data_IF_114828410719
#
_entry.id   IF_114828410719
#
_cell.length_a   1.000
_cell.length_b   1.000
_cell.length_c   1.000
_cell.angle_alpha   90.00
_cell.angle_beta   90.00
_cell.angle_gamma   90.00
#
_symmetry.space_group_name_H-M   'P 1'
#
loop_
_entity.id
_entity.type
_entity.pdbx_description
1 polymer ?
#
# COMPACT_ATOMS: atom_id res chain seq x y z
N UNK A 1 -3.15 -6.01 -37.97
CA UNK A 1 -3.13 -5.27 -36.47
C UNK A 1 -3.58 -5.90 -35.64
N UNK A 2 -4.54 -6.97 -35.76
CA UNK A 2 -5.05 -7.67 -34.97
C UNK A 2 -3.93 -8.86 -34.52
N UNK A 3 -3.20 -9.42 -34.91
CA UNK A 3 -2.56 -10.98 -35.06
C UNK A 3 -1.34 -10.83 -33.92
N UNK A 4 -0.75 -9.07 -33.76
CA UNK A 4 0.56 -9.03 -32.89
C UNK A 4 0.31 -9.11 -31.18
N UNK A 5 -0.77 -8.11 -30.73
CA UNK A 5 -2.01 -8.29 -29.56
C UNK A 5 -2.25 -9.81 -29.46
N UNK A 6 -2.79 -10.45 -30.28
CA UNK A 6 -2.93 -12.09 -29.95
C UNK A 6 -2.27 -12.82 -29.82
N UNK A 7 -0.69 -12.74 -30.41
CA UNK A 7 0.39 -13.43 -29.96
C UNK A 7 1.24 -12.98 -28.93
N UNK A 8 1.00 -11.76 -28.20
CA UNK A 8 1.35 -11.43 -26.90
C UNK A 8 0.07 -11.98 -25.88
N UNK A 9 -1.30 -11.67 -26.07
CA UNK A 9 -1.84 -12.44 -25.18
C UNK A 9 -1.48 -14.60 -24.98
N UNK A 10 -1.21 -14.64 -26.22
CA UNK A 10 -0.86 -16.13 -26.41
C UNK A 10 0.05 -16.62 -25.40
N UNK A 11 1.54 -15.26 -26.02
CA UNK A 11 2.47 -15.77 -25.17
C UNK A 11 2.20 -15.35 -23.58
N UNK A 12 2.11 -14.73 -22.82
CA UNK A 12 1.14 -14.30 -21.74
C UNK A 12 0.52 -15.42 -20.75
N UNK A 13 -0.21 -16.00 -21.80
CA UNK A 13 -1.15 -17.55 -21.39
C UNK A 13 -0.77 -18.61 -20.91
N UNK A 14 0.49 -18.48 -22.19
CA UNK A 14 1.76 -19.94 -22.21
C UNK A 14 3.04 -19.90 -21.27
N UNK A 15 3.19 -19.10 -20.10
CA UNK A 15 3.62 -18.60 -19.42
C UNK A 15 2.62 -18.61 -18.04
N UNK A 16 1.61 -18.25 -18.23
CA UNK A 16 0.51 -18.43 -16.74
C UNK A 16 0.08 -20.08 -17.07
N UNK A 17 0.54 -21.07 -17.73
CA UNK A 17 0.36 -22.67 -17.28
C UNK A 17 0.89 -23.33 -16.20
N UNK A 18 0.33 -23.31 -15.42
CA UNK A 18 1.37 -23.77 -14.33
C UNK A 18 2.65 -23.45 -13.69
N UNK A 19 2.59 -22.36 -12.30
CA UNK A 19 3.41 -22.11 -11.97
C UNK A 19 4.54 -23.34 -11.25
N UNK A 20 5.17 -23.05 -11.72
CA UNK A 20 6.32 -24.42 -11.06
C UNK A 20 6.44 -24.22 -9.59
N UNK A 21 6.22 -25.60 -8.56
CA UNK A 21 6.08 -25.33 -6.96
C UNK A 21 7.71 -24.78 -6.85
N UNK A 22 8.57 -25.20 -7.56
CA UNK A 22 9.82 -24.58 -7.16
C UNK A 22 10.19 -23.34 -7.35
N UNK A 23 9.48 -22.33 -8.20
CA UNK A 23 9.45 -20.93 -8.51
C UNK A 23 8.57 -20.26 -7.41
N UNK A 24 7.69 -21.15 -7.13
CA UNK A 24 6.83 -20.78 -5.85
C UNK A 24 7.88 -20.71 -4.86
N UNK A 25 7.94 -21.51 -4.36
CA UNK A 25 8.64 -22.08 -3.34
C UNK A 25 10.13 -20.74 -2.90
N UNK A 26 10.73 -20.35 -4.06
CA UNK A 26 11.95 -19.40 -4.33
C UNK A 26 11.44 -17.92 -3.91
N UNK A 27 10.17 -17.78 -4.94
CA UNK A 27 9.97 -16.65 -4.20
C UNK A 27 9.37 -16.14 -3.12
N UNK A 28 8.72 -17.22 -2.30
CA UNK A 28 8.50 -16.98 -0.99
C UNK A 28 9.83 -16.84 -0.26
N UNK A 29 10.55 -17.97 -0.35
CA UNK A 29 12.34 -17.76 0.00
C UNK A 29 13.01 -16.13 -0.36
N UNK A 30 12.42 -15.99 -0.89
CA UNK A 30 13.12 -14.36 -1.00
C UNK A 30 12.23 -13.46 -0.20
N UNK A 31 10.66 -13.52 -0.49
CA UNK A 31 10.74 -12.33 0.74
C UNK A 31 10.23 -12.66 1.97
N UNK A 32 10.84 -13.90 2.24
CA UNK A 32 10.81 -14.41 3.94
C UNK A 32 12.40 -14.13 4.48
N UNK A 33 13.26 -13.41 3.28
CA UNK A 33 14.44 -13.39 3.52
C UNK A 33 15.76 -14.65 3.81
N UNK A 34 14.94 -16.13 3.31
CA UNK A 34 15.46 -17.16 3.95
C UNK A 34 15.95 -18.24 2.53
N UNK A 35 17.40 -17.87 3.39
CA UNK A 35 18.43 -18.79 2.25
C UNK A 35 17.93 -20.29 1.72
N UNK A 36 17.46 -21.21 3.17
CA UNK A 36 17.05 -22.74 3.12
C UNK A 36 15.54 -22.65 3.23
N UNK A 37 15.66 -23.79 2.94
CA UNK A 37 14.36 -24.92 2.55
C UNK A 37 13.60 -24.76 4.27
N UNK A 38 14.99 -25.57 4.34
CA UNK A 38 14.83 -25.36 6.74
C UNK A 38 14.19 -23.83 7.21
N UNK A 39 14.87 -23.21 6.79
CA UNK A 39 14.19 -21.54 7.03
C UNK A 39 12.84 -21.06 7.02
N UNK A 40 12.57 -21.22 5.28
CA UNK A 40 11.69 -21.33 4.93
C UNK A 40 10.65 -21.97 5.87
N UNK A 41 10.66 -23.24 6.27
CA UNK A 41 10.26 -24.34 6.67
C UNK A 41 9.46 -23.64 8.14
N UNK A 42 10.74 -22.96 8.97
CA UNK A 42 10.01 -22.61 10.15
C UNK A 42 9.42 -21.30 10.29
N UNK A 43 9.56 -20.09 9.48
CA UNK A 43 8.99 -19.16 8.83
C UNK A 43 7.54 -19.55 8.40
N UNK A 44 7.00 -20.41 7.65
CA UNK A 44 5.96 -20.54 7.62
C UNK A 44 5.03 -21.80 8.31
N UNK A 45 6.09 -21.79 10.13
CA UNK A 45 5.10 -23.51 10.66
C UNK A 45 5.07 -24.93 9.59
N UNK A 46 5.42 -25.09 9.11
CA UNK A 46 5.71 -26.28 8.52
C UNK A 46 6.81 -27.26 8.47
N UNK A 47 6.95 -28.33 7.94
CA UNK A 47 8.30 -29.12 7.99
C UNK A 47 8.65 -28.73 6.68
N UNK A 48 10.26 -29.12 6.82
CA UNK A 48 11.25 -29.44 5.68
C UNK A 48 10.55 -30.65 4.43
N UNK A 49 10.05 -31.31 5.42
CA UNK A 49 9.83 -32.63 4.40
C UNK A 49 8.57 -32.15 3.51
N UNK A 50 7.60 -31.35 4.03
CA UNK A 50 6.50 -31.15 3.32
C UNK A 50 6.93 -30.24 1.91
N UNK A 51 8.00 -28.93 2.18
CA UNK A 51 8.38 -27.92 1.35
C UNK A 51 8.89 -29.09 0.05
N UNK A 52 9.73 -30.20 0.30
CA UNK A 52 10.46 -31.50 -0.39
C UNK A 52 9.73 -32.10 -1.06
N UNK A 53 8.25 -32.33 -0.42
CA UNK A 53 7.22 -33.07 -1.17
C UNK A 53 6.50 -31.94 -2.19
N UNK A 54 6.56 -31.33 -1.92
CA UNK A 54 5.91 -30.20 -2.70
C UNK A 54 6.66 -29.74 -4.02
N UNK A 55 8.21 -29.76 -3.82
CA UNK A 55 8.90 -29.29 -5.16
C UNK A 55 9.13 -30.85 -5.87
N UNK A 56 8.97 -31.96 -5.47
CA UNK A 56 9.35 -33.47 -5.49
C UNK A 56 7.89 -33.24 -6.67
N UNK A 57 6.80 -32.80 -6.15
CA UNK A 57 5.51 -33.52 -6.73
C UNK A 57 4.99 -32.19 -7.52
N UNK A 58 5.25 -31.19 -7.73
CA UNK A 58 5.25 -30.08 -8.42
C UNK A 58 3.98 -29.45 -8.15
N UNK A 59 3.84 -29.56 -6.74
CA UNK A 59 2.24 -29.25 -6.69
C UNK A 59 2.32 -27.74 -5.35
N UNK A 60 1.90 -26.98 -6.10
CA UNK A 60 2.00 -25.81 -5.59
C UNK A 60 0.78 -25.66 -4.13
N UNK A 61 2.02 -25.65 -3.08
CA UNK A 61 0.84 -25.05 -1.57
C UNK A 61 -0.32 -23.95 -1.71
N UNK A 62 -1.38 -23.78 -2.45
CA UNK A 62 -1.86 -22.75 -2.09
C UNK A 62 -2.40 -22.05 -1.09
N UNK A 63 -2.76 -23.07 -0.31
CA UNK A 63 -3.16 -22.72 1.38
C UNK A 63 -2.11 -22.12 2.05
N UNK A 64 -0.79 -22.50 1.85
CA UNK A 64 0.59 -22.31 2.47
C UNK A 64 0.87 -21.09 1.90
N UNK A 65 0.28 -20.63 0.47
CA UNK A 65 0.91 -19.34 -0.24
C UNK A 65 0.16 -18.31 0.10
N UNK A 66 -1.28 -18.69 0.67
CA UNK A 66 -2.41 -17.41 0.76
C UNK A 66 -1.57 -17.01 2.45
N UNK A 67 -1.45 -18.06 3.46
CA UNK A 67 -1.04 -18.12 4.79
C UNK A 67 -0.08 -17.16 4.63
N UNK A 68 1.20 -17.30 3.91
CA UNK A 68 2.81 -16.32 3.74
C UNK A 68 2.11 -15.12 3.26
N UNK A 69 0.95 -15.09 2.09
CA UNK A 69 0.93 -13.62 1.60
C UNK A 69 0.30 -12.72 2.76
N UNK A 70 -0.71 -13.20 3.67
CA UNK A 70 -1.30 -12.27 4.87
C UNK A 70 0.17 -12.04 5.69
N UNK A 71 1.01 -12.90 5.80
CA UNK A 71 2.03 -13.30 7.01
C UNK A 71 2.64 -11.65 6.47
N UNK A 72 3.66 -12.37 5.49
CA UNK A 72 4.11 -11.22 5.01
C UNK A 72 3.76 -10.47 3.95
N UNK A 73 2.60 -9.81 3.77
CA UNK A 73 1.63 -8.86 2.79
C UNK A 73 2.52 -8.38 1.56
N UNK A 74 2.57 -9.33 1.05
CA UNK A 74 2.87 -9.95 -0.36
C UNK A 74 1.60 -10.46 -1.24
N UNK A 75 1.87 -10.06 -2.63
CA UNK A 75 0.75 -10.75 -3.43
C UNK A 75 0.30 -11.44 -4.21
N UNK A 76 -0.61 -12.66 -3.77
CA UNK A 76 -1.10 -13.79 -3.92
C UNK A 76 -0.12 -14.25 -5.60
N UNK A 77 -0.12 -12.96 -6.03
CA UNK A 77 0.06 -13.22 -7.80
C UNK A 77 0.87 -13.16 -8.13
N UNK A 78 1.99 -12.54 -7.75
CA UNK A 78 3.11 -12.25 -7.81
C UNK A 78 4.11 -13.62 -6.64
N UNK A 79 3.23 -14.19 -5.95
CA UNK A 79 4.13 -15.05 -5.55
C UNK A 79 3.74 -16.95 -6.32
N UNK A 80 2.90 -16.48 -6.88
CA UNK A 80 2.20 -17.52 -7.91
C UNK A 80 2.97 -17.35 -9.66
N UNK A 81 2.72 -16.19 -10.21
CA UNK A 81 3.26 -15.83 -11.50
C UNK A 81 4.57 -15.24 -11.60
N UNK A 82 5.49 -14.68 -10.80
CA UNK A 82 6.49 -13.72 -10.43
C UNK A 82 6.43 -12.81 -11.30
N UNK A 83 5.20 -12.36 -12.08
CA UNK A 83 4.40 -11.36 -12.47
C UNK A 83 4.00 -10.41 -11.30
N UNK A 84 4.30 -9.15 -11.08
CA UNK A 84 3.59 -8.36 -10.64
C UNK A 84 2.49 -7.58 -11.58
N UNK A 85 1.97 -8.55 -11.70
CA UNK A 85 0.50 -8.55 -12.87
C UNK A 85 -0.11 -7.77 -11.69
N UNK A 86 -0.71 -6.52 -12.51
CA UNK A 86 -1.46 -5.67 -11.08
C UNK A 86 -0.77 -4.47 -10.65
N UNK A 87 0.48 -4.04 -10.39
CA UNK A 87 0.62 -3.27 -9.35
C UNK A 87 0.53 -1.65 -9.89
N UNK A 88 -0.68 -1.96 -10.34
CA UNK A 88 -1.83 -0.77 -10.34
C UNK A 88 -2.54 -1.24 -8.48
N UNK A 89 -1.30 -0.93 -7.66
CA UNK A 89 -2.16 -0.49 -6.26
C UNK A 89 -2.70 -1.39 -5.60
N UNK A 90 -2.54 -2.43 -4.87
CA UNK A 90 -2.38 -2.28 -3.35
C UNK A 90 -1.64 -1.23 -2.95
N UNK A 91 -1.85 -0.17 -3.51
CA UNK A 91 -1.78 1.06 -2.12
C UNK A 91 -2.91 0.42 -1.38
N UNK A 92 -2.75 0.27 -0.12
CA UNK A 92 -3.57 0.07 0.86
C UNK A 92 -3.83 1.49 1.15
N UNK A 93 -4.75 1.88 0.52
CA UNK A 93 -4.98 3.44 1.19
C UNK A 93 -5.03 3.47 2.67
N UNK A 94 -4.39 3.53 3.64
CA UNK A 94 -4.72 3.19 4.68
C UNK A 94 -5.77 4.09 5.47
N UNK A 95 -6.59 5.07 4.83
CA UNK A 95 -7.55 5.09 5.36
C UNK A 95 -8.09 5.55 3.34
N UNK A 96 -9.59 5.21 3.60
CA UNK A 96 -10.39 5.06 2.67
C UNK A 96 -11.19 6.46 2.80
N UNK A 97 -11.39 7.43 1.53
CA UNK A 97 -11.79 8.61 1.63
C UNK A 97 -13.29 8.14 1.72
N UNK A 98 -13.81 7.40 1.16
CA UNK A 98 -15.49 7.14 0.98
C UNK A 98 -16.05 6.81 2.59
N UNK A 99 -15.25 5.62 3.19
CA UNK A 99 -15.46 5.10 4.36
C UNK A 99 -15.56 6.51 5.57
N UNK A 100 -13.70 7.21 5.38
CA UNK A 100 -13.92 8.16 6.23
C UNK A 100 -15.16 9.85 6.15
N UNK A 101 -15.13 9.76 4.71
CA UNK A 101 -16.45 10.99 4.21
C UNK A 101 -17.80 10.56 5.33
N UNK A 102 -18.14 9.43 5.17
CA UNK A 102 -19.15 8.34 5.82
C UNK A 102 -19.23 9.10 7.25
N UNK A 103 -18.41 8.43 8.18
CA UNK A 103 -17.87 9.22 8.98
C UNK A 103 -17.96 10.79 9.95
N UNK A 104 -17.29 11.43 8.88
CA UNK A 104 -17.25 13.02 9.04
C UNK A 104 -18.55 13.02 8.97
N UNK A 105 -19.57 12.90 7.71
CA UNK A 105 -21.04 13.14 7.99
C UNK A 105 -21.45 12.63 9.31
N UNK A 106 -21.52 11.83 9.55
CA UNK A 106 -22.14 11.27 10.83
C UNK A 106 -21.28 12.23 12.20
N UNK A 107 -20.43 12.74 12.31
CA UNK A 107 -19.98 13.65 13.50
C UNK A 107 -19.95 15.22 13.15
N UNK A 108 -20.31 15.87 12.04
CA UNK A 108 -21.56 16.91 11.85
C UNK A 108 -22.54 17.21 11.59
N UNK A 109 -23.17 15.73 11.44
CA UNK A 109 -24.86 15.75 11.70
C UNK A 109 -25.12 15.77 13.12
N UNK A 110 -23.93 15.22 14.17
CA UNK A 110 -23.90 15.24 15.38
C UNK A 110 -24.21 16.46 16.41
N UNK A 111 -22.96 16.96 15.23
CA UNK A 111 -22.52 18.45 15.95
C UNK A 111 -21.59 18.34 16.96
N UNK A 112 -20.29 17.55 16.38
CA UNK A 112 -19.58 16.58 16.93
C UNK A 112 -18.51 17.37 16.60
N UNK A 113 -18.34 17.53 15.21
CA UNK A 113 -17.22 18.61 14.39
C UNK A 113 -17.78 20.03 13.80
N UNK A 114 -17.18 20.98 13.83
CA UNK A 114 -17.44 22.09 13.20
C UNK A 114 -16.94 22.36 11.69
N UNK A 115 -17.42 22.72 11.08
CA UNK A 115 -17.26 23.00 9.64
C UNK A 115 -17.04 24.45 9.35
N UNK A 116 -16.20 25.26 8.34
CA UNK A 116 -16.34 26.47 8.38
C UNK A 116 -17.80 27.11 7.92
N UNK A 117 -17.82 28.31 8.62
CA UNK A 117 -19.16 28.82 7.42
C UNK A 117 -19.09 29.43 6.16
N UNK A 118 -19.95 29.24 5.30
CA UNK A 118 -19.73 28.97 3.51
C UNK A 118 -19.68 27.88 3.41
N UNK A 119 -19.45 26.63 4.25
CA UNK A 119 -19.07 25.39 3.58
C UNK A 119 -20.63 24.47 3.76
N UNK A 120 -21.12 24.10 2.57
CA UNK A 120 -22.37 22.75 2.57
C UNK A 120 -21.45 21.59 3.50
N UNK A 121 -21.62 20.96 4.90
CA UNK A 121 -21.59 20.14 5.87
C UNK A 121 -20.60 18.67 4.86
N UNK A 122 -21.63 18.06 4.06
CA UNK A 122 -21.35 17.56 3.68
C UNK A 122 -20.18 17.07 1.86
N UNK A 123 -19.77 18.75 1.44
CA UNK A 123 -18.85 18.77 0.73
C UNK A 123 -17.24 18.87 1.89
N UNK A 124 -17.77 19.80 2.48
CA UNK A 124 -16.93 19.78 3.62
C UNK A 124 -16.37 18.72 4.32
N UNK A 125 -17.14 17.41 4.21
CA UNK A 125 -16.71 15.81 4.92
C UNK A 125 -15.55 15.14 3.45
N UNK A 126 -16.12 15.26 2.45
CA UNK A 126 -16.09 14.88 1.38
C UNK A 126 -14.41 15.07 0.89
N UNK A 127 -14.22 16.68 1.22
CA UNK A 127 -12.97 17.56 1.30
C UNK A 127 -12.30 17.26 2.62
N UNK A 128 -11.88 17.09 3.33
CA UNK A 128 -11.68 17.06 4.69
C UNK A 128 -11.17 15.46 4.79
N UNK A 129 -12.29 14.64 3.88
CA UNK A 129 -11.73 13.04 4.01
C UNK A 129 -10.74 12.81 3.16
N UNK A 130 -10.59 13.57 1.77
CA UNK A 130 -9.77 13.37 0.64
C UNK A 130 -8.77 13.63 1.38
N UNK A 131 -8.28 15.15 2.05
CA UNK A 131 -7.57 15.35 2.85
C UNK A 131 -6.44 14.90 3.79
N UNK A 132 -7.47 14.30 4.80
CA UNK A 132 -6.58 13.31 5.53
C UNK A 132 -6.42 12.20 4.97
N UNK A 133 -7.18 11.48 4.43
CA UNK A 133 -6.45 10.14 3.41
C UNK A 133 -5.28 10.65 2.85
N UNK A 134 -5.12 11.69 1.93
CA UNK A 134 -4.19 11.89 1.17
C UNK A 134 -2.64 12.03 2.19
N UNK A 135 -3.20 12.24 3.40
CA UNK A 135 -1.66 12.85 4.11
C UNK A 135 -1.52 11.55 4.93
N UNK A 136 -2.25 10.74 5.36
CA UNK A 136 -1.80 9.60 5.86
C UNK A 136 -1.18 8.57 4.34
N UNK A 137 -1.86 8.54 3.33
CA UNK A 137 -0.65 7.78 2.29
C UNK A 137 0.79 8.57 2.31
N UNK A 138 0.78 9.77 2.03
CA UNK A 138 2.12 10.39 1.81
C UNK A 138 2.78 10.38 3.02
N UNK A 139 2.59 10.35 4.42
CA UNK A 139 3.35 9.51 5.55
C UNK A 139 3.81 7.73 5.69
N UNK A 140 2.65 7.02 5.23
CA UNK A 140 3.35 5.92 4.64
C UNK A 140 4.32 5.41 3.46
N UNK A 141 4.16 6.28 2.38
CA UNK A 141 5.19 6.72 1.39
C UNK A 141 6.23 6.97 1.94
N UNK A 142 6.43 8.04 2.30
CA UNK A 142 7.72 8.48 3.28
C UNK A 142 8.49 7.45 4.58
N UNK A 143 7.22 6.45 4.99
CA UNK A 143 7.95 5.64 6.07
C UNK A 143 8.59 4.50 5.01
N UNK A 144 8.08 3.73 4.38
CA UNK A 144 8.47 3.05 3.26
C UNK A 144 9.30 3.15 2.74
N UNK A 145 9.73 5.06 1.90
CA UNK A 145 11.75 5.41 1.63
C UNK A 145 12.44 5.68 2.33
N UNK A 146 12.29 5.62 3.89
CA UNK A 146 13.02 5.54 4.80
C UNK A 146 13.90 4.06 5.21
N UNK A 147 12.35 3.68 5.11
CA UNK A 147 12.51 2.02 4.87
C UNK A 147 13.74 1.45 4.45
N UNK A 148 13.42 1.79 2.97
CA UNK A 148 14.18 1.34 1.70
C UNK A 148 15.46 1.75 1.56
N UNK A 149 15.62 2.87 1.69
CA UNK A 149 17.04 4.05 1.35
C UNK A 149 17.64 4.13 2.75
N UNK A 150 17.39 4.08 3.63
CA UNK A 150 17.88 4.46 5.15
C UNK A 150 18.46 2.90 5.88
N UNK A 151 17.74 2.01 5.35
CA UNK A 151 17.52 0.60 6.45
C UNK A 151 16.78 0.92 7.94
N UNK A 152 16.36 1.92 7.83
CA UNK A 152 15.45 2.14 9.19
C UNK A 152 14.61 0.94 9.72
N UNK A 153 14.49 0.83 10.64
CA UNK A 153 13.37 0.27 11.17
C UNK A 153 12.22 0.45 11.07
N UNK A 154 11.19 0.00 11.19
CA UNK A 154 9.63 0.39 10.86
C UNK A 154 9.59 1.43 11.57
N UNK A 155 9.90 1.26 12.65
CA UNK A 155 9.35 2.21 14.49
C UNK A 155 9.96 3.38 14.00
N UNK A 156 11.44 3.13 13.59
CA UNK A 156 12.20 4.58 13.86
C UNK A 156 11.73 5.12 12.76
N UNK A 157 11.31 4.81 11.31
CA UNK A 157 10.75 5.21 10.19
C UNK A 157 9.71 5.83 10.22
N UNK A 158 8.44 5.25 11.39
CA UNK A 158 7.23 5.96 11.51
C UNK A 158 7.46 7.09 12.74
N UNK A 159 8.33 7.17 13.76
CA UNK A 159 8.28 8.31 14.55
C UNK A 159 9.06 9.62 13.71
N UNK A 160 10.48 9.42 12.53
CA UNK A 160 10.89 10.09 11.54
C UNK A 160 9.83 10.69 10.52
N UNK A 161 8.99 10.09 10.39
CA UNK A 161 8.23 10.06 9.18
C UNK A 161 6.72 11.17 9.47
N UNK A 162 6.23 10.41 10.95
CA UNK A 162 5.64 11.90 11.29
C UNK A 162 5.93 13.00 11.90
N UNK A 163 7.41 13.14 12.20
CA UNK A 163 8.24 14.36 12.98
C UNK A 163 8.27 15.31 11.85
N UNK A 164 8.79 14.26 10.34
CA UNK A 164 8.82 15.10 9.50
C UNK A 164 7.78 15.47 8.30
N UNK A 165 6.59 15.18 8.65
CA UNK A 165 5.19 15.47 8.04
C UNK A 165 4.55 16.56 9.14
N UNK A 166 5.27 16.88 10.19
CA UNK A 166 4.62 17.94 11.74
C UNK A 166 5.64 18.63 11.28
N UNK A 167 6.60 18.68 10.94
CA UNK A 167 8.07 20.32 10.56
C UNK A 167 7.48 20.54 9.12
N UNK A 168 7.49 19.66 8.13
CA UNK A 168 6.73 20.59 7.20
C UNK A 168 5.58 21.18 7.15
N UNK A 169 4.97 20.97 8.20
CA UNK A 169 3.59 21.47 8.15
C UNK A 169 3.37 22.82 9.04
N UNK A 170 4.04 22.65 9.87
CA UNK A 170 4.16 24.01 10.62
C UNK A 170 4.85 25.08 10.30
N UNK A 171 6.51 24.87 9.12
CA UNK A 171 6.84 25.23 7.82
C UNK A 171 6.32 25.80 7.34
N UNK A 172 5.08 25.20 6.85
CA UNK A 172 4.31 25.76 5.60
C UNK A 172 2.88 26.36 6.17
N UNK A 173 2.56 26.14 6.95
CA UNK A 173 1.45 27.37 7.44
C UNK A 173 1.73 28.41 7.57
N UNK A 174 3.03 29.13 7.92
CA UNK A 174 3.55 30.32 7.66
C UNK A 174 3.47 31.19 6.59
N UNK A 175 3.46 30.65 5.62
CA UNK A 175 3.99 31.07 3.94
C UNK A 175 1.90 31.80 3.26
N UNK A 176 1.35 30.73 3.73
CA UNK A 176 -0.07 30.75 2.80
C UNK A 176 -0.59 32.09 4.00
N UNK A 177 -0.40 32.63 5.12
CA UNK A 177 -1.23 33.35 5.40
C UNK A 177 -1.01 34.93 4.71
N UNK A 178 0.06 35.01 4.46
CA UNK A 178 0.52 36.49 3.96
C UNK A 178 0.15 36.81 2.59
N UNK A 179 -0.75 35.44 1.85
CA UNK A 179 -1.47 35.88 0.56
C UNK A 179 -2.44 36.00 0.54
N UNK A 180 -3.27 36.52 1.28
CA UNK A 180 -5.04 36.62 1.33
C UNK A 180 -5.67 37.96 1.94
N UNK A 181 -4.12 39.21 1.81
CA UNK A 181 -4.52 40.43 2.21
C UNK A 181 -3.84 41.29 1.60
N UNK A 182 -4.51 41.53 0.57
CA UNK A 182 -4.00 43.24 -0.66
C UNK A 182 -5.03 42.84 -1.84
N UNK A 183 -6.24 43.44 -1.46
CA UNK A 183 -7.37 43.72 -2.53
C UNK A 183 -8.42 44.39 -2.02
N UNK A 184 -8.53 45.60 -1.60
CA UNK A 184 -9.30 46.55 -1.79
C UNK A 184 -8.93 47.93 -1.04
N UNK A 185 -9.36 48.89 -1.91
CA UNK A 185 -9.38 50.67 -1.40
C UNK A 185 -7.86 51.61 -2.22
N UNK A 186 -8.00 51.28 -3.82
CA UNK A 186 -7.99 52.74 -4.26
C UNK A 186 -9.40 53.80 -4.65
N UNK A 187 -9.02 54.32 -3.82
CA UNK A 187 -9.83 55.86 -4.03
C UNK A 187 -11.01 56.39 -5.17
N UNK A 188 -11.89 57.27 -4.84
CA UNK A 188 -11.78 58.77 -5.03
C UNK A 188 -11.78 59.40 -4.17
#
# INVERSE_FOLDING_TARGET
MSTEFEAELAAGAEQAASAPADAVIERMKKVAECDTDASLATAINTSRSNIAKWRKRNSVPYMEVFKFSVKYKTSVDYLLTGQRLGHEFLTIKVIDDNILSILLKQLFAKSLLFHPKGFEPNDYAKWLARRIASRYNDVEELIEKLQTSMKMSRRDAEEAAIVAAETIFLGRSSATDQAGGNEEGTEP
#
